data_IF_189740627363
#
_entry.id   IF_189740627363
#
_cell.length_a   1.000
_cell.length_b   1.000
_cell.length_c   1.000
_cell.angle_alpha   90.00
_cell.angle_beta   90.00
_cell.angle_gamma   90.00
#
_symmetry.space_group_name_H-M   'P 1'
#
loop_
_entity.id
_entity.type
_entity.pdbx_description
1 polymer ?
#
# COMPACT_ATOMS: atom_id res chain seq x y z
N UNK A 1 29.52 50.35 -63.02
CA UNK A 1 28.99 49.97 -64.25
C UNK A 1 28.29 48.50 -63.87
N UNK A 2 27.23 48.55 -63.90
CA UNK A 2 26.58 46.98 -63.73
C UNK A 2 26.65 46.23 -62.65
N UNK A 3 25.25 46.43 -61.95
CA UNK A 3 24.21 45.61 -62.33
C UNK A 3 24.27 44.30 -60.68
N UNK A 4 23.37 44.58 -60.16
CA UNK A 4 22.02 43.98 -60.14
C UNK A 4 22.07 42.60 -60.61
N UNK A 5 21.47 41.89 -59.18
CA UNK A 5 20.44 40.76 -59.48
C UNK A 5 19.48 40.59 -57.75
N UNK A 6 18.53 40.94 -57.60
CA UNK A 6 17.70 40.45 -56.53
C UNK A 6 17.28 38.97 -57.17
N UNK A 7 17.29 38.39 -56.05
CA UNK A 7 16.75 36.88 -56.12
C UNK A 7 15.94 36.43 -54.55
N UNK A 8 14.86 36.92 -54.81
CA UNK A 8 13.67 37.21 -53.28
C UNK A 8 12.71 35.55 -53.55
N UNK A 9 13.29 34.63 -53.95
CA UNK A 9 12.47 33.42 -54.08
C UNK A 9 13.00 32.26 -52.76
N UNK A 10 12.60 31.85 -51.58
CA UNK A 10 12.54 30.98 -51.26
C UNK A 10 12.25 31.42 -49.81
N UNK A 11 11.40 31.82 -49.54
CA UNK A 11 9.99 32.20 -48.58
C UNK A 11 9.06 31.14 -48.80
N UNK A 12 8.89 29.56 -48.35
CA UNK A 12 7.69 29.21 -47.86
C UNK A 12 8.56 27.68 -48.00
N UNK A 13 8.78 27.35 -46.95
CA UNK A 13 8.91 25.82 -45.84
C UNK A 13 8.83 26.32 -44.57
N UNK A 14 7.54 26.11 -44.01
CA UNK A 14 7.56 26.19 -42.50
C UNK A 14 7.80 25.02 -42.49
N UNK A 15 9.30 25.13 -41.18
CA UNK A 15 9.58 24.16 -40.61
C UNK A 15 8.44 24.45 -39.07
N UNK A 16 7.65 23.21 -39.42
CA UNK A 16 7.07 23.13 -37.97
C UNK A 16 8.49 22.83 -37.39
N UNK A 17 8.39 23.25 -36.06
CA UNK A 17 9.53 23.33 -34.89
C UNK A 17 8.86 22.02 -34.18
N UNK A 18 9.04 21.04 -34.35
CA UNK A 18 8.33 20.42 -33.50
C UNK A 18 9.32 20.29 -31.93
N UNK A 19 8.81 21.13 -31.13
CA UNK A 19 8.92 21.79 -30.09
C UNK A 19 9.90 19.46 -29.15
N UNK A 20 11.01 19.81 -29.17
CA UNK A 20 12.11 18.83 -28.50
C UNK A 20 11.95 18.50 -26.85
N UNK A 21 10.76 17.35 -26.54
CA UNK A 21 10.84 17.42 -25.21
C UNK A 21 11.87 17.45 -24.72
N UNK A 22 12.76 17.45 -23.50
CA UNK A 22 13.93 17.41 -23.09
C UNK A 22 12.98 16.71 -21.81
N UNK A 23 14.19 15.09 -22.16
CA UNK A 23 13.81 13.91 -21.21
C UNK A 23 14.74 13.58 -20.55
N UNK A 24 15.18 12.69 -19.51
CA UNK A 24 16.40 12.19 -19.27
C UNK A 24 15.85 10.60 -18.43
N UNK A 25 16.36 10.06 -18.76
CA UNK A 25 16.43 8.96 -17.93
C UNK A 25 16.93 8.48 -16.41
N UNK A 26 15.86 8.19 -15.68
CA UNK A 26 16.13 8.52 -14.54
C UNK A 26 16.97 6.67 -14.34
N UNK A 27 17.75 6.36 -13.79
CA UNK A 27 18.08 5.24 -13.60
C UNK A 27 17.86 5.12 -11.72
N UNK A 28 17.27 4.29 -11.72
CA UNK A 28 16.66 4.21 -10.16
C UNK A 28 17.71 4.06 -9.21
N UNK A 29 18.15 4.83 -8.84
CA UNK A 29 19.26 4.66 -7.61
C UNK A 29 18.72 3.23 -6.96
N UNK A 30 19.33 2.15 -6.92
CA UNK A 30 18.93 0.63 -6.01
C UNK A 30 18.63 1.05 -4.53
N UNK A 31 17.57 1.47 -4.19
CA UNK A 31 17.55 1.58 -2.46
C UNK A 31 18.52 0.44 -1.75
N UNK A 32 19.00 1.18 -1.00
CA UNK A 32 20.06 0.45 -0.44
C UNK A 32 19.12 -0.36 0.74
N UNK A 33 19.06 -1.62 0.20
CA UNK A 33 18.57 -2.66 1.40
C UNK A 33 19.50 -2.74 1.99
N UNK A 34 19.43 -2.19 3.51
CA UNK A 34 20.40 -1.98 4.68
C UNK A 34 20.37 -3.44 5.03
N UNK A 35 21.43 -4.25 5.07
CA UNK A 35 21.28 -5.59 5.45
C UNK A 35 21.22 -5.75 7.29
N UNK A 36 20.83 -4.66 7.67
CA UNK A 36 20.08 -4.62 9.36
C UNK A 36 19.21 -5.69 9.27
N UNK A 37 19.83 -6.99 10.24
CA UNK A 37 18.77 -7.97 10.45
C UNK A 37 17.39 -6.94 10.82
N UNK A 38 16.99 -7.48 10.34
CA UNK A 38 15.55 -6.74 10.46
C UNK A 38 14.50 -7.11 11.94
N UNK A 39 14.78 -6.93 13.14
CA UNK A 39 14.01 -7.03 13.92
C UNK A 39 12.90 -6.56 13.89
N UNK A 40 11.44 -7.23 13.31
CA UNK A 40 10.08 -6.97 13.83
C UNK A 40 10.03 -6.52 14.72
N UNK A 41 9.09 -5.53 14.95
CA UNK A 41 8.62 -5.29 16.80
C UNK A 41 7.70 -6.20 17.03
N UNK A 42 8.05 -6.61 18.43
CA UNK A 42 6.45 -7.46 19.31
C UNK A 42 5.66 -6.65 19.72
N UNK A 43 4.97 -6.47 18.15
CA UNK A 43 3.57 -5.53 18.74
C UNK A 43 2.46 -5.47 19.73
N UNK A 44 2.19 -7.36 20.13
CA UNK A 44 1.79 -7.47 21.56
C UNK A 44 2.45 -6.61 22.68
N UNK A 45 3.53 -6.13 22.55
CA UNK A 45 4.71 -5.69 23.97
C UNK A 45 4.22 -4.33 23.86
N UNK A 46 4.06 -3.41 22.53
CA UNK A 46 4.45 -2.34 22.26
C UNK A 46 3.02 -1.61 22.19
N UNK A 47 2.06 -2.23 21.99
CA UNK A 47 0.39 -1.37 21.19
C UNK A 47 -0.58 -2.16 21.99
N UNK A 48 -1.50 -1.50 22.19
CA UNK A 48 -2.82 -1.83 21.99
C UNK A 48 -3.63 -2.07 20.64
N UNK A 49 -4.61 -2.83 20.27
CA UNK A 49 -5.06 -2.83 19.49
C UNK A 49 -6.96 -2.82 19.33
N UNK A 50 -7.28 -1.67 18.26
CA UNK A 50 -8.89 -1.68 18.36
C UNK A 50 -9.11 -2.36 16.89
N UNK A 51 -10.15 -2.94 16.92
CA UNK A 51 -10.80 -4.14 15.68
C UNK A 51 -12.25 -3.81 15.45
N UNK A 52 -12.67 -3.46 14.30
CA UNK A 52 -13.89 -2.95 14.07
C UNK A 52 -15.02 -4.47 14.00
N UNK A 53 -15.00 -5.46 14.05
CA UNK A 53 -14.94 -7.25 14.16
C UNK A 53 -14.11 -8.24 14.11
N UNK A 54 -13.85 -9.57 14.78
CA UNK A 54 -13.38 -10.60 14.89
C UNK A 54 -13.79 -12.05 14.97
N UNK A 55 -13.78 -12.85 14.14
CA UNK A 55 -14.16 -14.59 14.12
C UNK A 55 -13.31 -14.59 15.23
N UNK A 56 -13.91 -15.57 15.92
CA UNK A 56 -13.76 -16.41 17.32
C UNK A 56 -12.58 -17.39 17.29
N UNK A 57 -12.34 -18.33 16.00
CA UNK A 57 -11.21 -18.77 15.40
C UNK A 57 -10.08 -17.87 14.36
N UNK A 58 -9.83 -16.73 14.33
CA UNK A 58 -9.55 -16.20 13.95
C UNK A 58 -8.91 -15.27 14.53
N UNK A 59 -8.76 -14.94 15.72
CA UNK A 59 -8.13 -13.62 16.26
C UNK A 59 -7.01 -12.71 15.67
N UNK A 60 -6.94 -11.59 16.17
CA UNK A 60 -6.09 -10.66 15.54
C UNK A 60 -4.60 -11.19 16.22
N UNK A 61 -4.61 -11.61 17.18
CA UNK A 61 -2.86 -12.13 17.71
C UNK A 61 -2.68 -13.02 17.11
N UNK A 62 -3.41 -13.72 15.54
CA UNK A 62 -2.86 -14.57 14.94
C UNK A 62 -2.20 -13.77 13.42
N UNK A 63 -3.20 -12.46 13.25
CA UNK A 63 -1.70 -12.00 12.64
C UNK A 63 -0.79 -10.80 13.02
N UNK A 64 -0.69 -10.38 14.29
CA UNK A 64 0.08 -9.62 14.83
C UNK A 64 1.26 -10.44 15.31
N UNK A 65 1.10 -11.34 16.09
CA UNK A 65 1.92 -12.08 16.56
C UNK A 65 3.52 -12.16 16.23
N UNK A 66 4.18 -12.56 16.87
CA UNK A 66 5.73 -13.08 16.48
C UNK A 66 6.14 -13.91 15.30
N UNK A 67 4.75 -15.23 15.21
CA UNK A 67 5.15 -16.10 14.12
C UNK A 67 3.10 -16.04 13.61
N UNK A 68 3.10 -15.51 12.91
CA UNK A 68 1.77 -15.65 12.64
C UNK A 68 0.99 -16.73 11.73
N UNK A 69 -0.05 -17.41 12.27
CA UNK A 69 -0.43 -18.75 12.38
C UNK A 69 -1.81 -18.76 11.26
N UNK A 70 -2.89 -18.11 11.43
CA UNK A 70 -4.02 -18.46 10.71
C UNK A 70 -4.31 -17.36 9.87
N UNK A 71 -3.72 -16.32 10.11
CA UNK A 71 -4.22 -14.86 10.51
C UNK A 71 -5.83 -14.34 10.94
N UNK A 72 -5.97 -13.12 10.91
CA UNK A 72 -7.27 -12.75 12.00
C UNK A 72 -7.80 -12.82 10.48
N UNK A 73 -9.13 -12.66 10.83
CA UNK A 73 -10.51 -12.63 10.01
C UNK A 73 -11.93 -12.30 10.77
N UNK A 74 -12.78 -10.62 9.96
CA UNK A 74 -13.76 -10.27 10.43
C UNK A 74 -15.02 -11.15 10.65
N UNK A 75 -15.60 -10.79 11.86
CA UNK A 75 -16.86 -11.90 11.96
C UNK A 75 -18.10 -11.13 11.28
N UNK A 76 -18.09 -9.64 10.44
CA UNK A 76 -18.68 -8.52 9.89
C UNK A 76 -18.44 -8.78 8.53
N UNK A 77 -19.44 -8.77 7.59
CA UNK A 77 -18.84 -8.38 6.22
C UNK A 77 -18.65 -7.11 5.88
N UNK A 78 -18.12 -6.95 4.95
CA UNK A 78 -17.76 -5.48 3.88
C UNK A 78 -16.42 -4.92 5.02
N UNK A 79 -16.09 -3.51 4.90
CA UNK A 79 -15.06 -2.75 5.38
C UNK A 79 -14.88 -2.84 6.69
N UNK A 80 -13.68 -2.97 7.42
CA UNK A 80 -13.04 -3.24 8.42
C UNK A 80 -11.79 -2.48 8.69
N UNK A 81 -11.71 -2.05 10.10
CA UNK A 81 -10.35 -1.65 10.23
C UNK A 81 -9.85 -2.08 11.69
N UNK A 82 -8.56 -1.91 11.57
CA UNK A 82 -7.88 -2.64 12.47
C UNK A 82 -6.64 -1.28 12.85
N UNK A 83 -6.58 -0.71 14.22
CA UNK A 83 -5.92 0.14 14.46
C UNK A 83 -5.10 -0.44 15.84
N UNK A 84 -3.55 -0.32 15.39
CA UNK A 84 -2.51 -0.37 16.97
C UNK A 84 -2.54 1.18 17.09
N UNK A 85 -2.17 0.84 18.71
CA UNK A 85 -2.12 2.44 19.85
C UNK A 85 -1.06 2.24 20.35
N UNK A 86 -0.09 2.38 19.87
CA UNK A 86 1.61 1.94 20.20
C UNK A 86 1.30 3.08 21.21
N UNK A 87 2.06 2.52 22.48
CA UNK A 87 1.85 2.83 24.34
C UNK A 87 2.84 4.46 23.93
N UNK A 88 4.36 4.36 22.83
CA UNK A 88 4.99 5.38 22.93
C UNK A 88 5.74 5.08 21.54
N UNK A 89 5.73 6.55 21.10
CA UNK A 89 5.72 7.39 19.80
C UNK A 89 7.48 6.36 19.12
N UNK A 90 7.47 5.52 18.04
CA UNK A 90 8.20 4.96 17.61
C UNK A 90 8.71 5.66 16.22
N UNK A 91 9.82 5.11 15.68
CA UNK A 91 9.87 5.33 14.31
C UNK A 91 9.89 3.94 13.78
N UNK A 92 9.24 4.09 12.15
CA UNK A 92 8.37 3.26 11.77
C UNK A 92 9.60 2.79 10.14
N UNK A 93 10.37 2.13 9.67
CA UNK A 93 11.21 2.55 8.71
C UNK A 93 10.54 1.15 7.66
N UNK A 94 10.04 -0.32 8.07
CA UNK A 94 9.13 -0.73 7.23
C UNK A 94 8.12 -1.36 8.08
N UNK A 95 6.82 -1.53 7.08
CA UNK A 95 5.72 -2.04 6.96
C UNK A 95 5.75 -3.00 6.34
N UNK A 96 4.99 -4.59 6.70
CA UNK A 96 5.00 -5.48 5.78
C UNK A 96 3.40 -6.16 5.69
N UNK A 97 2.43 -6.12 4.95
CA UNK A 97 1.46 -6.43 5.09
C UNK A 97 1.19 -7.57 4.22
N UNK A 98 0.52 -8.68 4.79
CA UNK A 98 0.41 -10.60 3.86
C UNK A 98 -1.04 -10.34 4.21
N UNK A 99 -1.51 -10.48 3.30
CA UNK A 99 -3.20 -11.05 2.33
C UNK A 99 -3.30 -12.49 1.85
N UNK A 100 -4.48 -13.19 2.31
CA UNK A 100 -4.38 -14.57 1.77
C UNK A 100 -6.28 -15.09 1.60
N UNK A 101 -6.32 -15.50 0.43
CA UNK A 101 -7.77 -15.19 -0.16
C UNK A 101 -7.79 -16.78 -0.94
N UNK A 102 -7.95 -17.90 -1.05
CA UNK A 102 -8.09 -18.70 -1.44
C UNK A 102 -9.78 -19.40 -2.27
N UNK A 103 -10.61 -18.75 -1.76
CA UNK A 103 -11.96 -19.11 -1.37
C UNK A 103 -12.43 -18.24 -2.47
N UNK A 104 -12.24 -16.89 -2.46
CA UNK A 104 -13.13 -16.40 -3.75
C UNK A 104 -12.27 -15.40 -4.71
N UNK A 105 -13.25 -15.01 -5.68
CA UNK A 105 -12.94 -14.21 -6.46
C UNK A 105 -12.97 -12.61 -6.15
N UNK A 106 -12.57 -11.75 -5.95
CA UNK A 106 -12.60 -10.57 -5.38
C UNK A 106 -11.81 -9.47 -5.64
N UNK A 107 -11.81 -8.46 -5.73
CA UNK A 107 -11.64 -6.62 -5.53
C UNK A 107 -11.25 -6.29 -4.31
N UNK A 108 -9.91 -6.13 -3.35
CA UNK A 108 -9.70 -5.88 -2.27
C UNK A 108 -9.11 -4.29 -2.32
N UNK A 109 -9.51 -3.51 -1.57
CA UNK A 109 -8.90 -2.46 -1.24
C UNK A 109 -8.49 -2.09 -0.22
N UNK A 110 -7.43 -2.28 0.27
CA UNK A 110 -6.78 -1.75 1.76
C UNK A 110 -6.32 -0.20 1.76
N UNK A 111 -6.17 0.52 2.59
CA UNK A 111 -5.93 1.69 2.97
C UNK A 111 -4.86 1.96 4.24
N UNK A 112 -3.67 2.24 4.23
CA UNK A 112 -2.69 2.11 5.44
C UNK A 112 -1.98 3.34 5.63
N UNK A 113 -3.09 4.07 7.01
CA UNK A 113 -2.74 5.15 7.73
C UNK A 113 -1.48 5.01 8.68
N UNK A 114 -0.92 6.00 9.10
CA UNK A 114 0.70 6.21 9.88
C UNK A 114 0.52 7.54 10.88
N UNK A 115 0.73 8.11 12.10
CA UNK A 115 1.03 8.88 12.39
C UNK A 115 0.95 9.18 14.08
N UNK A 116 0.12 10.18 14.76
CA UNK A 116 -0.14 10.38 16.50
C UNK A 116 -1.90 10.17 15.99
N UNK A 117 -2.63 10.54 17.31
CA UNK A 117 -3.47 10.54 17.27
C UNK A 117 -4.40 11.55 16.97
N UNK A 118 -4.18 12.57 16.66
CA UNK A 118 -4.23 13.80 16.48
C UNK A 118 -4.10 13.76 14.95
N UNK A 119 -3.29 13.12 14.25
CA UNK A 119 -3.08 13.31 12.88
C UNK A 119 -2.69 12.49 12.40
N UNK A 120 -3.37 11.61 11.15
CA UNK A 120 -2.90 10.44 9.97
C UNK A 120 -2.61 10.33 8.67
N UNK A 121 -1.98 10.14 8.84
CA UNK A 121 -1.31 10.25 6.81
C UNK A 121 -1.24 9.40 6.41
N UNK A 122 -2.37 9.14 4.92
CA UNK A 122 -2.12 8.05 4.27
C UNK A 122 -0.84 7.36 3.87
N UNK A 123 0.02 6.49 4.19
CA UNK A 123 0.83 6.43 3.71
C UNK A 123 1.11 5.44 2.50
N UNK A 124 -0.45 4.13 1.93
CA UNK A 124 -0.63 3.47 0.81
C UNK A 124 -1.89 3.59 0.93
N UNK A 125 -2.14 3.80 -0.20
CA UNK A 125 -3.59 2.76 -1.15
C UNK A 125 -3.77 2.03 -2.07
N UNK A 126 -3.97 0.84 -2.10
CA UNK A 126 -3.79 -0.14 -2.77
C UNK A 126 -5.18 -1.19 -2.89
N UNK A 127 -5.49 -1.42 -4.21
CA UNK A 127 -6.29 -2.53 -5.09
C UNK A 127 -5.73 -3.89 -5.13
N UNK A 128 -5.85 -5.06 -4.89
CA UNK A 128 -5.58 -6.22 -5.56
C UNK A 128 -7.04 -7.06 -5.75
N UNK A 129 -6.55 -7.96 -7.11
CA UNK A 129 -7.66 -9.01 -7.14
C UNK A 129 -7.38 -10.82 -6.83
N UNK A 130 -7.71 -10.86 -5.96
CA UNK A 130 -7.95 -12.23 -5.44
C UNK A 130 -8.23 -13.43 -6.27
N UNK A 131 -8.01 -14.43 -6.57
CA UNK A 131 -8.52 -15.32 -8.08
C UNK A 131 -8.11 -16.94 -7.50
N UNK A 132 -8.99 -17.60 -7.01
CA UNK A 132 -8.53 -19.11 -7.00
C UNK A 132 -8.16 -19.86 -7.52
N UNK A 133 -7.86 -19.42 -8.68
CA UNK A 133 -7.12 -19.95 -9.80
C UNK A 133 -6.02 -19.48 -10.16
N UNK A 134 -5.18 -18.22 -9.51
CA UNK A 134 -4.27 -17.43 -10.12
C UNK A 134 -3.65 -16.38 -8.49
N UNK A 135 -3.88 -15.61 -8.59
CA UNK A 135 -3.64 -14.69 -7.42
C UNK A 135 -4.20 -14.84 -6.10
N UNK A 136 -3.55 -15.85 -5.25
CA UNK A 136 -4.63 -16.48 -3.94
C UNK A 136 -3.66 -15.66 -2.83
N UNK A 137 -2.79 -14.98 -2.87
CA UNK A 137 -1.62 -14.22 -2.00
C UNK A 137 -1.19 -12.72 -2.76
N UNK A 138 -1.06 -11.88 -1.66
CA UNK A 138 -0.62 -10.27 -1.56
C UNK A 138 0.53 -10.11 -0.35
N UNK A 139 1.37 -10.08 -0.87
CA UNK A 139 2.70 -9.96 0.49
C UNK A 139 3.51 -8.27 -0.05
N UNK A 140 3.12 -7.22 0.71
CA UNK A 140 3.63 -5.92 0.40
C UNK A 140 4.02 -5.56 1.31
N UNK A 141 5.27 -4.73 0.37
CA UNK A 141 6.64 -4.27 2.10
C UNK A 141 7.02 -3.32 0.93
N UNK A 142 6.77 -2.30 2.64
CA UNK A 142 6.78 -0.49 2.08
C UNK A 142 8.12 -0.38 2.81
N UNK A 143 8.78 0.26 2.32
CA UNK A 143 9.90 0.96 3.43
C UNK A 143 9.80 2.50 3.21
N UNK A 144 9.93 2.99 4.74
CA UNK A 144 8.82 4.22 5.08
C UNK A 144 9.86 4.83 6.08
N UNK A 145 9.50 6.40 6.14
CA UNK A 145 10.80 6.85 7.36
C UNK A 145 9.71 7.36 8.04
N UNK A 146 9.01 6.83 9.35
CA UNK A 146 7.76 7.70 9.72
C UNK A 146 8.55 8.02 11.29
N UNK A 147 8.01 9.15 11.59
CA UNK A 147 8.83 9.08 12.92
C UNK A 147 7.91 9.37 13.99
N UNK A 148 7.70 9.76 15.23
CA UNK A 148 6.71 10.08 16.27
C UNK A 148 5.32 8.96 15.85
N UNK A 149 5.27 7.93 15.49
CA UNK A 149 4.28 6.79 15.43
C UNK A 149 3.55 6.66 16.10
N UNK A 150 2.48 6.99 16.95
CA UNK A 150 1.45 6.41 17.88
C UNK A 150 0.43 5.63 17.48
N UNK A 151 -0.16 5.83 16.18
CA UNK A 151 -1.35 5.15 15.68
C UNK A 151 -0.65 4.56 14.17
N UNK A 152 -1.28 3.49 14.19
CA UNK A 152 -1.08 2.83 12.68
C UNK A 152 -2.46 1.97 12.44
N UNK A 153 -3.27 2.34 11.46
CA UNK A 153 -4.35 2.15 10.90
C UNK A 153 -4.61 1.54 9.46
N UNK A 154 -4.99 0.15 9.67
CA UNK A 154 -5.79 -0.32 8.44
C UNK A 154 -6.88 -0.55 8.37
N UNK A 155 -7.43 -0.04 6.78
CA UNK A 155 -9.04 -0.14 6.75
C UNK A 155 -8.22 -0.94 5.25
N UNK A 156 -9.58 -2.01 5.47
CA UNK A 156 -9.65 -2.94 4.46
C UNK A 156 -11.08 -3.03 3.95
N UNK A 157 -11.20 -2.76 2.78
CA UNK A 157 -12.52 -3.22 1.99
C UNK A 157 -12.69 -4.39 1.54
N UNK A 158 -12.79 -5.69 1.71
CA UNK A 158 -12.83 -6.92 1.08
C UNK A 158 -13.86 -7.17 -0.05
N UNK A 159 -14.38 -6.58 -0.65
CA UNK A 159 -14.79 -6.27 -2.14
C UNK A 159 -15.44 -4.90 -2.46
N UNK A 160 -14.61 -4.53 -3.56
CA UNK A 160 -14.73 -2.64 -3.78
C UNK A 160 -16.29 -2.81 -5.00
N UNK A 161 -16.38 -3.76 -5.42
CA UNK A 161 -17.41 -3.73 -6.29
C UNK A 161 -18.86 -3.16 -5.57
N UNK A 162 -18.93 -4.01 -4.18
CA UNK A 162 -20.65 -3.32 -3.40
C UNK A 162 -21.88 -3.77 -4.11
N UNK A 163 -21.39 -5.07 -4.87
CA UNK A 163 -22.22 -5.76 -5.39
C UNK A 163 -23.25 -6.43 -4.07
N UNK A 164 -24.00 -5.70 -3.67
CA UNK A 164 -25.33 -7.07 -2.81
C UNK A 164 -25.23 -8.17 -2.83
N UNK A 165 -25.21 -8.50 -4.21
CA UNK A 165 -25.23 -10.01 -4.64
C UNK A 165 -23.49 -10.78 -4.34
N UNK A 166 -22.60 -9.69 -4.68
CA UNK A 166 -21.57 -10.86 -3.87
C UNK A 166 -20.72 -10.10 -3.22
N UNK A 167 -20.95 -9.09 -2.47
CA UNK A 167 -20.76 -8.83 -0.88
C UNK A 167 -20.79 -9.11 -0.03
N UNK A 168 -20.19 -10.65 -0.25
CA UNK A 168 -20.22 -11.35 1.15
C UNK A 168 -19.15 -11.94 1.70
N UNK A 169 -18.09 -10.46 1.23
CA UNK A 169 -16.81 -11.73 1.72
C UNK A 169 -16.44 -10.97 2.96
N UNK A 170 -15.72 -11.34 3.81
CA UNK A 170 -15.20 -10.71 4.73
C UNK A 170 -13.44 -10.56 4.80
N UNK A 171 -13.33 -9.37 5.35
CA UNK A 171 -11.82 -8.81 5.44
C UNK A 171 -11.10 -9.89 6.54
N UNK A 172 -9.93 -10.29 6.08
CA UNK A 172 -8.97 -11.10 6.21
C UNK A 172 -7.83 -10.33 6.17
N UNK A 173 -6.54 -10.73 7.35
CA UNK A 173 -5.24 -10.22 7.22
C UNK A 173 -4.29 -11.62 7.57
N UNK A 174 -3.08 -11.78 6.74
CA UNK A 174 -2.34 -12.98 7.33
C UNK A 174 -1.32 -12.76 8.04
N UNK A 175 -0.82 -11.22 8.29
CA UNK A 175 0.17 -10.27 8.99
C UNK A 175 0.05 -9.54 8.37
N UNK A 176 0.51 -8.49 9.71
CA UNK A 176 1.19 -6.94 9.42
C UNK A 176 2.06 -7.15 10.71
N UNK A 177 3.63 -6.43 9.93
CA UNK A 177 4.95 -6.57 11.08
C UNK A 177 5.46 -4.82 10.56
N UNK A 178 6.13 -4.12 11.50
CA UNK A 178 6.83 -2.89 11.55
C UNK A 178 7.66 -3.56 12.23
N UNK A 179 8.92 -2.20 11.68
CA UNK A 179 10.77 -2.50 11.76
C UNK A 179 10.57 -0.84 11.88
#
# INVERSE_FOLDING_TARGET
MIAERVDWLSDMLGAEVHGVMRKSIITPNPVAVSPLGEHWRELERIARVEISSEAADFPIEHALGKTPTTGWRAAEKGPQVIRLLIDEPIAVHRIQLHFVDRAAERSQEFVLLAGSAKELHEVVRQQWNFSPHGTTEELEDYAVDLTGVTVVELRIDPDRSHDPKQSQHFASLQSLKLA
#
